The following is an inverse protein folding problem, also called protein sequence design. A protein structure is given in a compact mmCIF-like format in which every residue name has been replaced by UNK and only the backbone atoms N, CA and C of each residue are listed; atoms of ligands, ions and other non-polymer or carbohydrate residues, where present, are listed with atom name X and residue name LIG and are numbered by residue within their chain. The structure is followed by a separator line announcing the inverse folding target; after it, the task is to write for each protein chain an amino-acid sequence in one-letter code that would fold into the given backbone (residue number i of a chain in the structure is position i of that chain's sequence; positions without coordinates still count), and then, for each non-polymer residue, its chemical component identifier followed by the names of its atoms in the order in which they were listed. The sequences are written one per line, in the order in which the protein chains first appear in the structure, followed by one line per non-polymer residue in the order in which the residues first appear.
data_IF_592870064445
#
_entry.id   IF_592870064445
#
_cell.length_a   1.000
_cell.length_b   1.000
_cell.length_c   1.000
_cell.angle_alpha   90.00
_cell.angle_beta   90.00
_cell.angle_gamma   90.00
#
_symmetry.space_group_name_H-M   'P 1'
#
loop_
_entity.id
_entity.type
_entity.pdbx_description
1 polymer ?
#
# COMPACT_ATOMS: atom_id res chain seq x y z
N UNK A 1 2.98 -18.57 62.24
CA UNK A 1 4.08 -19.05 61.45
C UNK A 1 3.52 -20.01 60.87
N UNK A 2 3.13 -19.56 59.13
CA UNK A 2 4.30 -20.38 58.74
C UNK A 2 4.60 -21.86 58.91
N UNK A 3 4.16 -22.98 58.09
CA UNK A 3 4.30 -22.89 56.21
C UNK A 3 4.60 -24.28 56.51
N UNK A 4 3.54 -24.71 55.02
CA UNK A 4 4.37 -25.69 54.57
C UNK A 4 4.35 -25.75 52.20
N UNK A 5 5.31 -25.40 52.15
CA UNK A 5 5.54 -25.13 50.77
C UNK A 5 6.41 -26.34 50.27
N UNK A 6 6.37 -27.46 48.89
CA UNK A 6 6.13 -27.41 48.28
C UNK A 6 5.97 -28.58 47.01
N UNK A 7 5.03 -28.09 46.09
CA UNK A 7 4.80 -28.81 45.13
C UNK A 7 5.82 -29.44 44.25
N UNK A 8 6.23 -30.47 43.78
CA UNK A 8 7.39 -31.16 43.14
C UNK A 8 6.48 -32.13 42.06
N UNK A 9 7.20 -31.32 40.74
CA UNK A 9 6.08 -31.80 39.24
C UNK A 9 6.70 -33.25 39.12
N UNK A 10 6.04 -34.32 38.44
CA UNK A 10 6.34 -35.17 37.01
C UNK A 10 5.58 -35.37 36.07
N UNK A 11 6.42 -34.50 34.75
CA UNK A 11 6.24 -35.13 33.41
C UNK A 11 5.25 -36.22 33.14
N UNK A 12 4.63 -36.77 32.39
CA UNK A 12 4.49 -35.60 31.10
C UNK A 12 3.79 -36.75 29.76
N UNK A 13 3.07 -37.34 29.60
CA UNK A 13 2.19 -37.76 28.27
C UNK A 13 1.47 -37.43 27.63
N UNK A 14 1.90 -36.46 26.42
CA UNK A 14 1.58 -35.92 25.43
C UNK A 14 0.18 -36.45 24.87
N UNK A 15 -0.87 -36.20 24.85
CA UNK A 15 -2.02 -36.35 24.57
C UNK A 15 -2.27 -36.30 22.85
N UNK A 16 -2.41 -37.48 22.24
CA UNK A 16 -2.68 -37.44 20.73
C UNK A 16 -3.62 -36.16 20.03
N UNK A 17 -2.73 -35.38 19.62
CA UNK A 17 -3.19 -34.26 19.24
C UNK A 17 -3.56 -34.90 17.37
N UNK A 18 -4.63 -35.37 17.43
CA UNK A 18 -5.36 -35.62 15.42
C UNK A 18 -5.38 -33.93 15.00
N UNK A 19 -4.91 -33.70 14.05
CA UNK A 19 -4.94 -32.19 13.04
C UNK A 19 -4.17 -32.06 12.05
N UNK A 20 -4.72 -32.17 10.39
CA UNK A 20 -4.37 -32.46 8.95
C UNK A 20 -3.80 -33.95 8.53
N UNK A 21 -4.77 -34.32 8.37
CA UNK A 21 -4.64 -35.48 7.41
C UNK A 21 -4.26 -35.60 5.73
N UNK A 22 -3.56 -35.07 5.20
CA UNK A 22 -2.38 -35.64 4.24
C UNK A 22 -1.04 -36.14 4.71
N UNK A 23 -1.14 -36.97 4.54
CA UNK A 23 -0.18 -38.07 4.89
C UNK A 23 1.26 -37.58 3.92
N UNK A 24 2.17 -36.58 3.60
CA UNK A 24 3.34 -36.27 2.49
C UNK A 24 3.77 -37.52 2.28
N UNK A 25 4.60 -37.69 1.19
CA UNK A 25 5.39 -38.68 0.74
C UNK A 25 6.87 -38.16 1.67
N UNK A 26 8.11 -39.38 1.78
CA UNK A 26 9.16 -38.48 2.20
C UNK A 26 9.98 -37.87 0.94
N UNK A 27 10.81 -37.03 1.06
CA UNK A 27 11.17 -36.42 0.42
C UNK A 27 11.93 -37.17 -0.72
N UNK A 28 12.77 -37.79 -0.75
CA UNK A 28 13.53 -38.84 -1.61
C UNK A 28 12.65 -39.09 -2.69
N UNK A 29 11.13 -39.85 -1.59
CA UNK A 29 10.36 -40.48 -3.01
C UNK A 29 9.47 -39.18 -3.42
N UNK A 30 9.28 -38.23 -3.04
CA UNK A 30 8.64 -37.16 -3.73
C UNK A 30 9.42 -36.79 -4.80
N UNK A 31 10.80 -36.03 -4.64
CA UNK A 31 11.74 -35.83 -6.10
C UNK A 31 11.73 -36.99 -7.12
N UNK A 32 12.26 -37.95 -6.68
CA UNK A 32 12.03 -39.50 -7.24
C UNK A 32 10.49 -39.64 -8.36
N UNK A 33 9.31 -38.65 -7.72
CA UNK A 33 8.02 -39.32 -8.24
C UNK A 33 7.67 -40.60 -8.47
N UNK A 34 8.04 -41.24 -6.90
CA UNK A 34 7.57 -42.55 -6.59
C UNK A 34 6.64 -42.88 -5.52
N UNK A 35 6.31 -43.97 -5.54
CA UNK A 35 4.93 -44.21 -4.41
C UNK A 35 5.87 -44.21 -2.95
N UNK A 36 5.18 -43.57 -1.91
CA UNK A 36 6.09 -43.75 -0.74
C UNK A 36 4.96 -44.55 0.24
N UNK A 37 5.19 -45.66 0.91
CA UNK A 37 4.41 -46.69 2.05
C UNK A 37 4.37 -45.71 3.15
N UNK A 38 4.92 -44.50 3.26
CA UNK A 38 5.04 -43.68 4.57
C UNK A 38 5.47 -44.44 5.84
N UNK A 39 6.19 -45.90 6.11
CA UNK A 39 6.67 -46.03 6.85
C UNK A 39 7.38 -45.85 6.97
N UNK A 40 8.32 -45.62 8.83
CA UNK A 40 9.85 -44.99 8.57
C UNK A 40 11.03 -46.11 9.41
N UNK A 41 11.77 -46.31 8.49
CA UNK A 41 12.29 -45.63 7.00
C UNK A 41 11.12 -46.06 6.34
N UNK A 42 10.89 -45.82 4.73
CA UNK A 42 10.02 -46.33 3.84
C UNK A 42 10.93 -47.18 3.13
N UNK A 43 10.00 -48.19 2.57
CA UNK A 43 10.31 -49.41 1.71
C UNK A 43 11.10 -49.04 0.77
N UNK A 44 11.09 -48.08 -0.04
CA UNK A 44 11.67 -47.54 -1.21
C UNK A 44 13.19 -47.12 -0.68
N UNK A 45 13.07 -46.55 0.63
CA UNK A 45 14.35 -46.03 0.81
C UNK A 45 15.27 -47.14 1.54
N UNK A 46 14.30 -47.88 2.58
CA UNK A 46 15.20 -48.94 3.78
C UNK A 46 16.18 -49.80 1.98
N UNK A 47 15.13 -50.01 0.85
CA UNK A 47 15.81 -50.95 -0.21
C UNK A 47 16.82 -50.64 -0.78
N UNK A 48 17.14 -48.63 -0.95
CA UNK A 48 17.98 -48.23 -1.76
C UNK A 48 18.89 -47.83 -0.51
N UNK A 49 19.60 -48.46 0.39
CA UNK A 49 20.07 -48.20 1.63
C UNK A 49 20.76 -46.69 1.60
N UNK A 50 19.31 -45.67 1.85
CA UNK A 50 19.26 -44.72 2.32
C UNK A 50 19.03 -43.43 3.61
N UNK A 51 19.23 -42.58 3.64
CA UNK A 51 18.38 -41.90 5.02
C UNK A 51 16.92 -41.29 4.23
N UNK A 52 16.21 -41.70 4.97
CA UNK A 52 14.92 -41.61 4.48
C UNK A 52 14.09 -40.40 6.00
N UNK A 53 13.85 -39.49 4.71
CA UNK A 53 13.25 -38.24 5.71
C UNK A 53 11.91 -37.32 5.45
N UNK A 54 11.46 -37.62 6.33
CA UNK A 54 9.82 -36.97 6.42
C UNK A 54 10.53 -35.54 6.14
N UNK A 55 9.14 -34.30 5.23
CA UNK A 55 9.62 -32.91 5.71
C UNK A 55 8.86 -33.09 6.96
N UNK A 56 9.44 -31.97 8.02
CA UNK A 56 8.77 -32.25 9.39
C UNK A 56 7.80 -30.94 9.31
N UNK A 57 7.32 -31.12 10.51
CA UNK A 57 6.14 -30.24 10.88
C UNK A 57 6.34 -28.62 11.09
N UNK A 58 7.41 -28.44 10.50
CA UNK A 58 7.97 -26.88 10.37
C UNK A 58 6.95 -26.23 10.40
N UNK A 59 5.99 -25.63 11.28
CA UNK A 59 5.17 -24.72 11.06
C UNK A 59 5.78 -23.96 10.25
N UNK A 60 5.43 -23.53 8.83
CA UNK A 60 6.31 -22.63 8.20
C UNK A 60 5.42 -21.08 8.69
N UNK A 61 6.79 -20.85 9.20
CA UNK A 61 5.97 -19.73 10.50
C UNK A 61 5.02 -18.94 10.12
N UNK A 62 3.83 -18.65 9.84
CA UNK A 62 3.19 -18.16 9.39
C UNK A 62 3.25 -16.81 9.27
N UNK A 63 4.21 -16.33 7.94
CA UNK A 63 4.33 -15.02 7.78
C UNK A 63 3.75 -14.24 7.87
N UNK A 64 4.42 -12.90 8.93
CA UNK A 64 3.46 -12.37 10.38
C UNK A 64 2.20 -11.77 9.40
N UNK A 65 1.10 -11.86 10.61
CA UNK A 65 -0.23 -11.71 10.21
C UNK A 65 -0.69 -10.71 9.47
N UNK A 66 0.25 -8.88 9.72
CA UNK A 66 -0.55 -7.87 9.18
C UNK A 66 0.67 -7.57 8.65
N UNK A 67 1.37 -8.18 7.43
CA UNK A 67 2.26 -7.13 6.37
C UNK A 67 1.47 -7.37 4.71
N UNK A 68 1.59 -6.03 4.30
CA UNK A 68 1.03 -5.88 2.55
C UNK A 68 1.63 -6.93 1.81
N UNK A 69 0.87 -8.03 1.19
CA UNK A 69 1.49 -8.58 0.49
C UNK A 69 2.08 -7.92 -0.60
N UNK A 70 1.90 -6.93 -1.28
CA UNK A 70 2.33 -5.41 -2.42
C UNK A 70 3.56 -5.10 -1.93
N UNK A 71 4.11 -5.59 -0.73
CA UNK A 71 5.41 -4.64 -0.42
C UNK A 71 6.51 -6.46 -0.28
N UNK A 72 5.63 -7.41 0.17
CA UNK A 72 6.51 -8.61 0.69
C UNK A 72 7.02 -9.57 -0.90
N UNK A 73 5.96 -9.28 -2.09
CA UNK A 73 6.19 -10.10 -2.98
C UNK A 73 7.03 -9.29 -4.18
N UNK A 74 8.35 -9.65 -4.32
CA UNK A 74 9.26 -9.16 -5.29
C UNK A 74 8.70 -9.24 -6.78
N UNK A 75 7.92 -10.22 -7.12
CA UNK A 75 7.46 -10.56 -8.50
C UNK A 75 6.31 -9.47 -9.04
N UNK A 76 6.10 -9.28 -9.95
CA UNK A 76 5.05 -8.47 -10.78
C UNK A 76 3.92 -9.15 -10.75
N UNK A 77 3.54 -10.17 -9.97
CA UNK A 77 2.44 -10.92 -9.99
C UNK A 77 0.76 -9.78 -9.32
N UNK A 78 1.43 -9.09 -8.23
CA UNK A 78 0.37 -8.18 -8.07
C UNK A 78 -0.43 -7.26 -9.19
N UNK A 79 0.66 -6.76 -9.84
CA UNK A 79 0.46 -6.17 -11.08
C UNK A 79 -0.51 -6.43 -11.90
N UNK A 80 -0.21 -7.84 -12.37
CA UNK A 80 -1.10 -8.12 -13.04
C UNK A 80 -2.72 -8.87 -12.34
N UNK A 81 -2.34 -8.98 -11.15
CA UNK A 81 -3.86 -9.25 -10.68
C UNK A 81 -4.67 -8.05 -10.48
N UNK A 82 -3.69 -7.04 -10.16
CA UNK A 82 -4.44 -5.79 -9.86
C UNK A 82 -4.99 -4.97 -11.24
N UNK A 83 -4.11 -5.49 -12.63
CA UNK A 83 -5.04 -5.13 -13.64
C UNK A 83 -5.57 -6.24 -13.90
N UNK A 84 -5.97 -7.32 -14.32
CA UNK A 84 -7.19 -8.28 -13.83
C UNK A 84 -8.44 -7.26 -13.18
N UNK A 85 -8.52 -7.03 -11.94
CA UNK A 85 -9.30 -6.34 -10.92
C UNK A 85 -10.38 -5.24 -11.91
N UNK A 86 -9.10 -4.67 -12.24
CA UNK A 86 -9.62 -3.10 -13.30
C UNK A 86 -10.71 -3.32 -14.14
N UNK A 87 -10.15 -4.79 -15.18
CA UNK A 87 -11.15 -5.20 -15.85
C UNK A 87 -12.32 -5.87 -15.54
N UNK A 88 -12.45 -6.20 -14.63
CA UNK A 88 -13.48 -7.04 -13.77
C UNK A 88 -14.45 -5.89 -13.25
N UNK A 89 -13.57 -5.28 -12.86
CA UNK A 89 -14.77 -3.63 -12.30
C UNK A 89 -14.73 -2.63 -13.76
N UNK A 90 -14.32 -2.84 -14.45
CA UNK A 90 -14.91 -2.30 -15.68
C UNK A 90 -15.91 -3.25 -16.66
N UNK A 91 -15.94 -4.38 -16.52
CA UNK A 91 -17.00 -5.20 -17.23
C UNK A 91 -18.78 -5.13 -16.45
N UNK A 92 -18.31 -4.41 -14.88
CA UNK A 92 -19.42 -4.40 -14.15
C UNK A 92 -20.07 -2.80 -14.44
N UNK A 93 -18.94 -1.93 -14.99
CA UNK A 93 -19.53 -0.56 -14.86
C UNK A 93 -18.78 0.07 -14.14
N UNK A 94 -17.83 -0.25 -13.29
CA UNK A 94 -17.72 0.69 -12.08
C UNK A 94 -16.88 2.15 -12.10
N UNK A 95 -16.35 1.88 -13.81
CA UNK A 95 -15.49 3.58 -14.12
C UNK A 95 -16.76 4.37 -14.59
N UNK A 96 -17.76 3.95 -14.78
CA UNK A 96 -18.82 4.69 -15.08
C UNK A 96 -19.53 5.27 -13.70
N UNK A 97 -19.86 6.51 -13.81
CA UNK A 97 -20.74 7.06 -12.31
C UNK A 97 -22.35 6.38 -12.29
N UNK A 98 -22.22 6.37 -11.01
CA UNK A 98 -23.65 5.40 -10.78
C UNK A 98 -25.23 6.56 -10.95
N UNK A 99 -24.89 8.01 -10.75
CA UNK A 99 -25.41 8.85 -11.06
C UNK A 99 -26.42 8.91 -12.66
N UNK A 100 -25.58 8.12 -13.50
CA UNK A 100 -26.01 8.40 -15.12
C UNK A 100 -26.66 7.24 -14.86
N UNK A 101 -26.84 6.25 -13.73
CA UNK A 101 -27.37 4.49 -14.11
C UNK A 101 -28.95 4.86 -13.47
N UNK A 102 -29.26 6.09 -12.64
CA UNK A 102 -30.55 6.53 -11.37
C UNK A 102 -30.18 5.25 -10.54
N UNK A 103 -28.89 4.48 -10.14
CA UNK A 103 -29.25 3.89 -9.03
C UNK A 103 -29.48 4.67 -7.56
N UNK A 104 -29.63 3.52 -6.88
CA UNK A 104 -29.65 4.19 -5.62
C UNK A 104 -28.49 5.00 -4.83
N UNK A 105 -28.47 6.10 -3.85
CA UNK A 105 -27.84 6.93 -3.54
C UNK A 105 -26.13 6.46 -2.93
N UNK A 106 -26.80 5.27 -2.30
CA UNK A 106 -26.03 4.10 -1.17
C UNK A 106 -25.02 3.47 -2.25
N UNK A 107 -25.94 2.36 -3.26
CA UNK A 107 -25.12 2.14 -4.12
C UNK A 107 -24.27 2.99 -4.75
N UNK A 108 -24.52 3.86 -5.57
CA UNK A 108 -23.97 5.27 -6.42
C UNK A 108 -22.50 5.05 -5.11
N UNK A 109 -22.56 5.54 -4.15
CA UNK A 109 -21.51 6.27 -3.38
C UNK A 109 -20.34 4.35 -2.55
N UNK A 110 -20.82 3.39 -2.85
CA UNK A 110 -20.26 2.12 -2.86
C UNK A 110 -19.56 2.08 -4.18
N UNK A 111 -20.25 2.15 -5.57
CA UNK A 111 -19.20 1.80 -6.61
C UNK A 111 -18.55 2.80 -6.70
N UNK A 112 -18.53 4.43 -6.26
CA UNK A 112 -17.40 4.99 -6.24
C UNK A 112 -17.05 4.58 -4.93
N UNK A 113 -16.94 4.01 -3.80
CA UNK A 113 -15.67 4.21 -2.94
C UNK A 113 -14.69 2.94 -3.52
N UNK A 114 -15.55 1.53 -4.03
CA UNK A 114 -14.70 0.54 -4.67
C UNK A 114 -14.39 0.87 -5.79
N UNK A 115 -14.42 1.92 -6.72
CA UNK A 115 -13.98 2.45 -7.97
C UNK A 115 -12.01 2.70 -7.54
N UNK A 116 -12.43 3.83 -6.77
CA UNK A 116 -11.08 4.71 -6.40
C UNK A 116 -10.29 3.53 -5.77
N UNK A 117 -10.99 2.74 -5.10
CA UNK A 117 -9.73 1.50 -4.09
C UNK A 117 -8.88 1.27 -4.93
N UNK A 118 -9.73 0.74 -6.13
CA UNK A 118 -8.75 -0.75 -7.20
C UNK A 118 -8.33 0.94 -7.84
N UNK A 119 -8.43 1.68 -8.25
CA UNK A 119 -7.34 2.74 -9.04
C UNK A 119 -6.25 2.90 -8.36
N UNK A 120 -6.74 3.39 -7.05
CA UNK A 120 -5.42 4.35 -5.85
C UNK A 120 -4.66 2.75 -5.63
N UNK A 121 -5.06 1.49 -5.53
CA UNK A 121 -3.93 0.48 -5.76
C UNK A 121 -2.80 0.58 -6.76
N UNK A 122 -4.00 0.56 -7.79
CA UNK A 122 -3.30 0.54 -8.84
C UNK A 122 -1.86 1.49 -8.95
N UNK A 123 -2.62 2.77 -9.37
CA UNK A 123 -1.40 3.71 -9.00
C UNK A 123 -0.08 3.20 -7.96
N UNK A 124 -0.26 2.78 -6.88
CA UNK A 124 0.52 2.27 -5.80
C UNK A 124 1.56 1.02 -5.97
N UNK A 125 1.05 0.28 -6.69
CA UNK A 125 1.47 -0.96 -7.44
C UNK A 125 2.71 -0.73 -8.37
N UNK A 126 2.05 0.41 -9.42
CA UNK A 126 3.05 0.56 -10.47
C UNK A 126 4.13 1.39 -9.85
N UNK A 127 3.64 2.36 -8.54
CA UNK A 127 4.68 3.04 -8.33
C UNK A 127 6.01 2.06 -7.32
N UNK A 128 5.63 0.74 -6.67
CA UNK A 128 6.31 0.38 -5.92
C UNK A 128 7.71 -0.46 -7.41
N UNK A 129 7.37 -0.66 -8.58
CA UNK A 129 8.34 -1.67 -9.47
C UNK A 129 8.39 -0.15 -10.42
N UNK A 130 8.27 1.25 -9.89
CA UNK A 130 9.26 2.66 -10.54
C UNK A 130 8.48 2.03 -12.09
N UNK A 131 7.02 2.18 -12.15
CA UNK A 131 6.73 2.24 -13.44
C UNK A 131 5.99 3.32 -13.40
N UNK A 132 6.15 4.32 -14.53
CA UNK A 132 5.37 6.00 -13.95
C UNK A 132 4.29 5.49 -15.23
N UNK A 133 2.97 6.06 -14.37
CA UNK A 133 1.37 5.88 -14.81
C UNK A 133 1.28 4.18 -14.68
N UNK A 134 0.13 4.03 -13.79
CA UNK A 134 -0.76 2.88 -13.91
C UNK A 134 -1.75 3.25 -15.11
N UNK A 135 -2.71 2.45 -15.35
CA UNK A 135 -3.66 2.69 -16.95
C UNK A 135 -4.43 3.85 -16.57
N UNK A 136 -4.15 4.50 -17.80
CA UNK A 136 -5.08 5.96 -17.72
C UNK A 136 -6.77 5.10 -17.87
N UNK A 137 -7.43 4.77 -17.54
CA UNK A 137 -8.59 4.39 -17.74
C UNK A 137 -9.45 5.43 -17.91
N UNK A 138 -10.22 5.86 -18.37
CA UNK A 138 -11.21 6.42 -19.08
C UNK A 138 -12.22 6.45 -18.01
N UNK A 139 -12.08 7.24 -17.02
CA UNK A 139 -13.17 6.81 -16.46
C UNK A 139 -14.14 8.25 -15.93
N UNK A 140 -15.45 8.44 -15.66
CA UNK A 140 -16.34 9.24 -15.22
C UNK A 140 -16.43 9.78 -14.40
N UNK A 141 -16.13 8.63 -12.89
CA UNK A 141 -16.45 8.31 -11.55
C UNK A 141 -16.28 9.28 -10.88
N UNK A 142 -16.89 10.06 -10.19
CA UNK A 142 -16.70 10.82 -8.91
C UNK A 142 -15.95 10.50 -7.75
N UNK A 143 -15.17 11.54 -6.84
CA UNK A 143 -14.65 11.30 -5.85
C UNK A 143 -15.67 10.97 -5.24
N UNK A 144 -15.45 10.17 -3.72
CA UNK A 144 -15.98 9.70 -3.07
C UNK A 144 -16.85 10.57 -2.41
N UNK A 145 -17.84 10.19 -1.14
CA UNK A 145 -18.40 11.66 -0.17
C UNK A 145 -17.27 11.58 1.12
N UNK A 146 -17.28 12.55 1.70
CA UNK A 146 -15.90 12.94 2.53
C UNK A 146 -17.62 12.78 4.40
N UNK A 147 -17.72 11.31 4.44
CA UNK A 147 -19.23 11.22 4.81
C UNK A 147 -18.56 9.77 6.02
N UNK A 148 -19.34 9.40 6.92
CA UNK A 148 -18.85 8.08 7.85
C UNK A 148 -19.67 7.05 6.96
N UNK A 149 -20.23 6.20 7.14
CA UNK A 149 -20.75 4.73 6.98
C UNK A 149 -21.74 5.03 7.85
N UNK A 150 -22.21 5.36 9.16
CA UNK A 150 -23.15 5.84 9.96
C UNK A 150 -24.21 6.98 8.91
N UNK A 151 -23.59 7.81 8.59
CA UNK A 151 -24.32 8.46 7.67
C UNK A 151 -24.89 8.04 6.12
N UNK A 152 -24.88 6.67 5.47
CA UNK A 152 -25.21 6.08 4.62
C UNK A 152 -26.65 5.01 5.19
N UNK A 153 -27.37 5.26 3.96
CA UNK A 153 -28.88 3.98 4.10
C UNK A 153 -29.35 3.72 2.89
N UNK A 154 -29.71 2.52 2.97
CA UNK A 154 -30.62 2.13 1.83
C UNK A 154 -31.80 3.05 1.13
N UNK A 155 -32.77 3.97 2.33
CA UNK A 155 -33.89 4.40 2.17
C UNK A 155 -33.49 5.91 2.02
N UNK A 156 -32.27 6.33 1.74
CA UNK A 156 -32.10 8.05 1.67
C UNK A 156 -32.78 8.24 -0.04
N UNK A 157 -33.11 9.41 0.23
CA UNK A 157 -33.48 10.08 -1.10
C UNK A 157 -32.75 10.93 -1.24
N UNK A 158 -31.80 11.60 -0.67
CA UNK A 158 -30.69 12.67 -0.93
C UNK A 158 -29.33 12.54 -0.37
N UNK A 159 -28.40 12.62 -1.18
CA UNK A 159 -26.94 12.20 -0.58
C UNK A 159 -26.95 13.37 0.59
N UNK A 160 -26.23 12.80 1.37
CA UNK A 160 -25.52 13.49 3.28
C UNK A 160 -24.44 14.60 2.15
N UNK A 161 -24.51 16.28 2.74
CA UNK A 161 -23.34 17.02 2.52
C UNK A 161 -22.53 16.14 3.16
N UNK A 162 -21.23 16.58 2.15
CA UNK A 162 -19.80 16.33 2.97
C UNK A 162 -19.30 16.80 3.81
N UNK A 163 -19.24 15.95 4.94
CA UNK A 163 -18.58 16.81 6.40
C UNK A 163 -16.96 17.77 6.18
N UNK A 164 -17.45 18.72 7.05
CA UNK A 164 -16.18 19.70 7.65
C UNK A 164 -15.53 19.23 8.87
N UNK A 165 -15.57 17.61 8.77
CA UNK A 165 -14.47 17.24 9.70
C UNK A 165 -13.80 16.13 9.52
N UNK A 166 -13.01 15.48 10.12
CA UNK A 166 -12.19 14.26 9.79
C UNK A 166 -13.38 13.02 10.09
N UNK A 167 -13.67 12.49 8.85
CA UNK A 167 -14.55 11.25 8.91
C UNK A 167 -13.84 9.84 8.36
N UNK A 168 -14.33 8.51 8.80
CA UNK A 168 -13.22 7.46 8.18
C UNK A 168 -13.17 7.61 6.93
N UNK A 169 -13.74 8.12 5.82
CA UNK A 169 -13.12 8.40 4.39
C UNK A 169 -12.24 9.31 4.15
N UNK A 170 -11.71 9.91 5.37
CA UNK A 170 -10.73 11.41 4.82
C UNK A 170 -9.18 10.84 4.74
N UNK A 171 -8.68 9.90 5.04
CA UNK A 171 -7.49 9.39 4.51
C UNK A 171 -7.63 8.56 3.54
N UNK A 172 -8.42 7.89 2.66
CA UNK A 172 -8.87 8.11 1.96
C UNK A 172 -8.75 8.89 0.94
N UNK A 173 -9.26 10.04 0.88
CA UNK A 173 -9.71 10.87 0.02
C UNK A 173 -8.46 11.77 -0.05
N UNK A 174 -7.78 11.84 0.72
CA UNK A 174 -6.17 12.78 1.15
C UNK A 174 -5.00 11.59 -0.16
N UNK A 175 -5.48 10.63 0.09
CA UNK A 175 -5.00 9.48 -0.76
C UNK A 175 -5.24 9.37 -2.65
N UNK A 176 -6.46 9.33 -2.46
CA UNK A 176 -6.93 9.30 -3.85
C UNK A 176 -6.91 10.54 -4.75
N UNK A 177 -7.07 11.97 -4.38
CA UNK A 177 -6.50 13.47 -4.50
C UNK A 177 -5.47 13.63 -5.37
N UNK A 178 -4.06 13.08 -4.11
CA UNK A 178 -2.68 12.65 -4.43
C UNK A 178 -2.73 12.54 -5.18
N UNK A 179 -3.04 10.94 -5.46
CA UNK A 179 -3.17 9.89 -6.68
C UNK A 179 -3.61 10.49 -8.18
N UNK A 180 -4.62 11.47 -7.77
CA UNK A 180 -5.05 12.00 -9.70
C UNK A 180 -3.53 13.44 -10.00
N UNK A 181 -3.41 14.01 -8.82
CA UNK A 181 -2.01 14.89 -9.26
C UNK A 181 -0.86 14.58 -9.53
N UNK A 182 -0.55 13.17 -8.93
CA UNK A 182 0.84 12.76 -9.59
C UNK A 182 0.56 12.01 -10.53
N UNK A 183 -0.69 11.15 -11.06
CA UNK A 183 -0.73 10.86 -12.98
C UNK A 183 -0.62 12.26 -13.89
N UNK A 184 -1.23 13.53 -13.29
CA UNK A 184 -1.25 14.74 -13.90
C UNK A 184 0.16 15.18 -14.15
N UNK A 185 1.11 15.41 -13.02
CA UNK A 185 2.20 15.78 -12.78
C UNK A 185 3.02 14.94 -13.99
N UNK A 186 2.66 13.32 -14.09
CA UNK A 186 3.66 12.81 -14.81
C UNK A 186 3.15 13.00 -16.48
N UNK A 187 2.04 13.01 -16.42
CA UNK A 187 1.19 13.33 -17.68
C UNK A 187 2.19 14.84 -18.29
N UNK A 188 1.84 15.77 -17.62
CA UNK A 188 2.80 16.93 -18.05
C UNK A 188 4.10 16.75 -18.29
N UNK A 189 4.65 16.02 -17.54
CA UNK A 189 6.23 15.56 -17.54
C UNK A 189 6.36 14.24 -18.97
N UNK A 190 5.95 13.98 -19.47
CA UNK A 190 6.04 12.80 -20.75
C UNK A 190 5.30 13.98 -21.70
N UNK A 191 4.58 14.81 -21.47
CA UNK A 191 3.93 15.70 -23.03
C UNK A 191 5.20 17.06 -23.49
N UNK A 192 6.34 16.81 -22.31
CA UNK A 192 7.37 18.52 -22.65
C UNK A 192 8.15 17.49 -23.74
N UNK A 193 7.26 18.34 -25.21
CA UNK A 193 8.29 18.41 -26.30
C UNK A 193 7.38 20.02 -27.22
N UNK A 194 8.80 20.82 -26.39
CA UNK A 194 8.73 22.59 -26.68
C UNK A 194 7.92 23.30 -25.67
N UNK A 195 9.31 23.63 -24.80
CA UNK A 195 9.45 24.97 -24.59
C UNK A 195 8.38 26.04 -23.91
N UNK A 196 7.62 25.09 -23.01
CA UNK A 196 6.59 25.61 -21.86
C UNK A 196 6.98 25.63 -21.00
N UNK A 197 6.82 26.05 -19.87
CA UNK A 197 7.10 25.76 -18.32
C UNK A 197 6.29 24.88 -17.77
N UNK A 198 6.96 23.57 -18.16
CA UNK A 198 6.27 22.53 -17.55
C UNK A 198 6.21 22.49 -16.08
N UNK A 199 7.10 22.97 -15.70
CA UNK A 199 7.60 22.96 -14.10
C UNK A 199 7.21 23.83 -13.33
N UNK A 200 6.34 25.04 -14.03
CA UNK A 200 5.29 25.85 -13.14
C UNK A 200 3.83 25.23 -13.46
N UNK A 201 3.56 24.63 -14.43
CA UNK A 201 2.51 24.12 -14.14
C UNK A 201 2.30 22.59 -13.28
N UNK A 202 3.32 22.04 -13.29
CA UNK A 202 3.38 21.32 -12.52
C UNK A 202 4.04 21.48 -10.24
N UNK A 203 4.06 22.72 -10.25
CA UNK A 203 4.69 23.27 -9.54
C UNK A 203 2.74 23.68 -8.68
N UNK A 204 2.24 24.48 -9.40
CA UNK A 204 1.15 24.92 -9.01
C UNK A 204 0.31 23.84 -8.66
N UNK A 205 0.03 22.59 -9.70
CA UNK A 205 -0.43 21.50 -9.55
C UNK A 205 -0.50 21.10 -7.78
N UNK A 206 0.73 21.15 -7.45
CA UNK A 206 1.41 20.93 -6.16
C UNK A 206 0.70 21.94 -4.68
N UNK A 207 0.82 22.76 -5.14
CA UNK A 207 0.40 24.19 -4.71
C UNK A 207 -0.99 24.19 -4.40
N UNK A 208 -1.94 23.91 -5.63
CA UNK A 208 -3.21 23.59 -5.50
C UNK A 208 -3.48 22.64 -4.58
N UNK A 209 -2.76 21.54 -4.87
CA UNK A 209 -3.10 20.17 -3.61
C UNK A 209 -2.95 20.67 -2.12
N UNK A 210 -1.63 21.15 -1.98
CA UNK A 210 -1.41 21.25 -0.68
C UNK A 210 -2.62 22.40 0.18
N UNK A 211 -3.13 23.45 -0.64
CA UNK A 211 -4.18 24.58 -0.31
C UNK A 211 -5.67 23.24 0.01
N UNK A 212 -5.52 22.83 -0.79
CA UNK A 212 -7.08 21.56 -1.03
C UNK A 212 -6.58 21.08 0.09
N UNK A 213 -5.51 20.01 0.60
CA UNK A 213 -5.39 19.33 1.25
C UNK A 213 -5.38 19.86 3.22
N UNK A 214 -4.53 21.10 3.34
CA UNK A 214 -4.33 21.78 4.38
C UNK A 214 -6.11 22.21 4.59
N UNK A 215 -7.12 23.01 3.80
CA UNK A 215 -7.97 23.53 4.10
C UNK A 215 -9.23 22.35 4.23
N UNK A 216 -9.31 21.55 4.06
CA UNK A 216 -10.01 20.42 3.69
C UNK A 216 -10.09 19.16 4.56
N UNK A 217 -9.01 18.21 5.07
CA UNK A 217 -8.78 17.52 5.60
C UNK A 217 -7.79 17.68 6.85
N UNK A 218 -6.29 18.67 6.75
CA UNK A 218 -5.21 18.11 7.28
C UNK A 218 -5.88 19.28 8.92
N UNK A 219 -6.07 19.95 8.90
CA UNK A 219 -6.70 21.27 9.75
C UNK A 219 -7.67 20.38 10.24
N UNK A 220 -8.27 19.20 10.20
CA UNK A 220 -9.53 18.66 11.43
C UNK A 220 -8.75 17.09 12.07
N UNK A 221 -7.13 16.80 11.64
CA UNK A 221 -6.88 15.65 12.04
C UNK A 221 -6.37 16.27 13.51
N UNK A 222 -6.49 15.52 14.15
CA UNK A 222 -6.09 15.55 15.94
C UNK A 222 -5.09 14.54 16.04
N UNK A 223 -3.70 15.14 16.29
CA UNK A 223 -2.75 14.31 16.75
C UNK A 223 -2.73 13.20 18.24
N UNK A 224 -3.84 13.58 19.14
CA UNK A 224 -3.57 12.62 20.33
C UNK A 224 -4.60 11.13 19.58
N UNK A 225 -5.40 11.43 18.20
CA UNK A 225 -6.24 10.62 17.64
C UNK A 225 -4.97 9.23 17.15
N UNK A 226 -4.42 8.53 17.46
CA UNK A 226 -3.67 7.65 16.17
C UNK A 226 -4.24 7.47 14.68
N UNK A 227 -5.34 7.11 14.38
CA UNK A 227 -5.79 7.51 12.93
C UNK A 227 -5.41 8.54 12.39
N UNK A 228 -6.14 9.84 13.16
CA UNK A 228 -5.83 11.49 12.12
C UNK A 228 -4.48 11.63 12.16
N UNK A 229 -3.79 11.43 13.90
CA UNK A 229 -2.25 11.52 12.99
C UNK A 229 -1.72 10.89 12.36
N UNK A 230 -1.84 9.21 11.68
CA UNK A 230 -1.58 8.78 10.77
C UNK A 230 -1.79 9.38 9.32
N UNK A 231 -3.22 10.16 9.32
CA UNK A 231 -3.59 10.53 8.36
C UNK A 231 -3.06 11.63 7.90
N UNK A 232 -2.72 12.85 9.11
CA UNK A 232 -1.87 13.93 9.23
C UNK A 232 -0.92 13.45 8.40
N UNK A 233 0.28 12.63 8.86
CA UNK A 233 1.71 12.59 8.43
C UNK A 233 1.52 12.13 7.37
N UNK A 234 0.38 11.10 7.02
CA UNK A 234 0.28 10.56 5.48
C UNK A 234 -0.05 11.72 4.54
N UNK A 235 -0.87 12.62 4.86
CA UNK A 235 -0.88 13.74 3.63
C UNK A 235 0.16 14.77 3.18
N UNK A 236 1.01 14.99 4.61
CA UNK A 236 2.12 15.52 4.66
C UNK A 236 3.09 14.92 3.22
N UNK A 237 3.35 13.52 3.75
CA UNK A 237 4.95 12.64 2.74
C UNK A 237 4.15 12.99 1.80
N UNK A 238 2.80 12.49 1.09
CA UNK A 238 2.07 12.60 0.22
C UNK A 238 2.85 14.12 -0.40
N UNK A 239 2.55 15.43 -0.19
CA UNK A 239 2.98 16.47 -0.45
C UNK A 239 4.33 16.68 -0.79
N UNK A 240 5.06 16.35 0.30
CA UNK A 240 6.16 16.48 0.11
C UNK A 240 7.36 15.25 -1.11
N UNK A 241 6.14 14.10 -1.27
CA UNK A 241 6.92 13.12 -2.28
C UNK A 241 6.03 13.97 -3.98
N UNK A 242 5.05 14.94 -3.63
CA UNK A 242 4.79 15.71 -5.27
C UNK A 242 5.55 16.82 -5.27
N UNK A 243 6.33 16.95 -4.37
CA UNK A 243 7.59 18.66 -4.46
C UNK A 243 8.62 17.30 -5.25
N UNK A 244 9.16 16.21 -4.63
CA UNK A 244 9.86 15.71 -5.35
C UNK A 244 9.98 15.09 -6.64
N UNK A 245 8.74 14.96 -7.10
CA UNK A 245 8.43 14.29 -8.05
C UNK A 245 8.61 15.45 -9.57
N UNK A 246 8.05 16.80 -9.04
CA UNK A 246 8.40 17.92 -9.94
C UNK A 246 9.92 18.24 -10.17
N UNK A 247 10.94 18.01 -8.95
CA UNK A 247 12.28 18.30 -8.62
C UNK A 247 13.10 17.31 -9.81
N UNK A 248 12.44 15.71 -9.84
CA UNK A 248 13.18 14.74 -10.79
C UNK A 248 12.54 15.03 -11.71
N UNK A 249 11.45 15.17 -11.88
CA UNK A 249 11.17 15.68 -13.66
C UNK A 249 12.09 17.02 -14.25
N UNK A 250 12.19 18.20 -13.66
CA UNK A 250 12.87 19.09 -14.11
C UNK A 250 14.55 18.51 -14.05
N UNK A 251 15.39 17.59 -13.40
CA UNK A 251 16.70 17.13 -13.65
C UNK A 251 16.64 15.90 -15.09
N UNK A 252 15.50 15.63 -15.90
CA UNK A 252 15.17 14.80 -16.77
C UNK A 252 16.31 15.03 -17.53
N UNK A 253 16.88 14.73 -18.33
CA UNK A 253 17.72 14.58 -19.67
C UNK A 253 18.96 16.00 -19.10
N UNK A 254 18.98 16.00 -18.12
CA UNK A 254 20.50 16.30 -17.23
C UNK A 254 21.40 15.84 -17.22
N UNK A 255 22.75 16.17 -17.44
CA UNK A 255 24.07 15.56 -16.94
C UNK A 255 24.04 14.99 -15.28
N UNK A 256 25.07 14.60 -14.82
CA UNK A 256 25.27 14.35 -13.14
C UNK A 256 25.66 15.60 -12.79
N UNK A 257 26.71 16.38 -12.95
CA UNK A 257 27.39 17.92 -12.80
C UNK A 257 25.97 18.68 -12.95
N UNK A 258 25.13 19.19 -14.18
CA UNK A 258 24.14 19.87 -14.84
C UNK A 258 22.99 19.88 -12.98
N UNK A 259 22.75 18.27 -12.84
CA UNK A 259 21.73 17.62 -11.72
C UNK A 259 22.40 18.26 -10.59
N UNK A 260 23.60 18.50 -10.71
CA UNK A 260 24.18 18.60 -8.90
C UNK A 260 24.30 19.88 -8.43
N UNK A 261 23.91 20.91 -10.03
CA UNK A 261 23.81 22.21 -9.55
C UNK A 261 22.58 22.88 -9.76
N UNK A 262 21.16 22.11 -9.96
CA UNK A 262 20.22 22.21 -9.86
C UNK A 262 19.50 21.57 -8.37
N UNK A 263 19.97 20.79 -7.59
CA UNK A 263 19.75 20.53 -6.38
C UNK A 263 20.26 21.75 -4.96
N UNK A 264 19.30 22.52 -4.99
CA UNK A 264 18.82 23.72 -4.28
C UNK A 264 18.48 22.81 -2.64
N UNK A 265 18.95 23.97 -1.44
CA UNK A 265 17.97 23.73 -0.07
C UNK A 265 16.94 23.83 -0.13
N UNK A 266 15.63 24.00 -0.71
CA UNK A 266 14.47 23.85 -1.01
C UNK A 266 14.40 22.22 -1.14
N UNK A 267 14.94 21.46 -1.95
CA UNK A 267 14.37 20.37 -2.96
C UNK A 267 14.73 19.41 -1.31
N UNK A 268 16.12 19.88 -1.01
CA UNK A 268 16.80 18.91 0.25
C UNK A 268 15.66 19.25 1.26
N UNK A 269 15.46 20.32 2.06
CA UNK A 269 14.08 20.45 2.41
C UNK A 269 12.86 19.23 2.70
N UNK A 270 12.07 19.69 1.23
CA UNK A 270 11.61 18.72 1.40
C UNK A 270 11.54 17.45 0.74
N UNK A 271 12.59 16.75 1.17
CA UNK A 271 13.07 15.37 0.85
C UNK A 271 13.29 15.02 2.55
N UNK A 272 13.85 15.71 3.34
CA UNK A 272 14.00 15.77 4.79
C UNK A 272 12.55 15.92 5.63
N UNK A 273 11.53 16.89 5.19
CA UNK A 273 10.73 16.63 5.73
C UNK A 273 9.37 15.55 5.72
N UNK A 274 9.71 14.55 3.88
CA UNK A 274 9.51 13.29 3.63
C UNK A 274 9.91 12.19 4.37
N UNK A 275 11.12 12.54 4.67
CA UNK A 275 11.86 11.58 5.76
C UNK A 275 11.66 11.25 7.15
N UNK A 276 11.10 12.64 7.56
CA UNK A 276 10.75 12.36 8.71
C UNK A 276 9.20 12.26 9.09
N UNK A 277 8.50 12.67 8.39
CA UNK A 277 7.37 12.28 8.50
C UNK A 277 7.16 10.70 8.50
N UNK A 278 8.01 10.02 7.43
CA UNK A 278 8.14 8.44 7.37
C UNK A 278 8.73 7.89 8.62
N UNK A 279 9.25 8.59 8.95
CA UNK A 279 10.11 7.55 9.96
C UNK A 279 9.26 8.01 11.63
N UNK A 280 8.35 9.15 12.02
CA UNK A 280 7.10 9.55 12.76
C UNK A 280 6.08 8.60 12.81
N UNK A 281 6.11 7.94 11.15
CA UNK A 281 5.03 7.45 11.05
C UNK A 281 5.66 5.36 11.39
N UNK A 282 6.87 5.29 11.58
CA UNK A 282 7.29 3.74 11.82
C UNK A 282 7.89 3.86 13.28
N UNK A 283 7.93 4.84 14.04
CA UNK A 283 9.12 4.84 14.78
C UNK A 283 7.74 5.38 16.19
N UNK A 284 6.53 5.99 15.96
CA UNK A 284 5.63 6.55 17.07
C UNK A 284 5.01 5.26 17.51
N UNK A 285 4.93 5.28 19.18
CA UNK A 285 4.43 4.64 20.15
C UNK A 285 2.96 4.69 19.88
N UNK A 286 2.66 5.84 19.56
CA UNK A 286 1.57 5.96 19.35
C UNK A 286 0.72 5.01 17.46
N UNK A 287 1.28 5.45 16.83
CA UNK A 287 1.29 4.65 15.63
C UNK A 287 1.32 2.71 15.76
N UNK A 288 2.02 1.98 16.76
CA UNK A 288 2.49 0.99 16.90
C UNK A 288 1.17 0.17 15.87
N UNK A 289 -0.03 0.34 16.36
CA UNK A 289 -1.25 -0.51 15.63
C UNK A 289 -1.40 0.11 14.21
N UNK A 290 -0.92 1.10 13.71
CA UNK A 290 -1.33 1.43 12.13
C UNK A 290 0.13 1.14 11.38
N UNK A 291 1.55 0.40 12.27
CA UNK A 291 2.53 0.55 11.32
C UNK A 291 2.57 -0.87 10.19
N UNK A 292 1.63 -1.45 9.62
CA UNK A 292 0.82 -1.74 8.87
C UNK A 292 0.80 -0.79 7.76
N UNK A 293 0.07 0.22 7.78
CA UNK A 293 -0.02 1.63 6.97
C UNK A 293 0.88 2.38 6.63
N UNK A 294 2.36 2.39 7.45
CA UNK A 294 3.69 2.93 7.36
C UNK A 294 4.57 1.83 5.85
N UNK A 295 4.64 0.63 6.22
CA UNK A 295 4.59 -0.21 5.35
C UNK A 295 4.17 -0.16 4.37
N UNK A 296 3.47 0.87 4.08
CA UNK A 296 2.67 0.64 2.36
C UNK A 296 2.89 2.04 1.26
N UNK A 297 3.31 2.84 2.38
CA UNK A 297 4.18 4.18 2.02
C UNK A 297 5.82 4.29 2.04
N UNK A 298 6.50 3.42 1.40
CA UNK A 298 7.69 3.86 1.29
C UNK A 298 8.10 4.54 0.01
N UNK A 299 9.60 5.91 1.02
CA UNK A 299 9.39 7.06 -0.06
C UNK A 299 10.32 7.24 -0.61
N UNK A 300 10.58 5.77 -1.34
CA UNK A 300 11.85 5.84 -2.50
C UNK A 300 11.77 6.54 -3.43
N UNK A 301 11.38 7.48 -3.58
CA UNK A 301 11.56 8.35 -4.58
C UNK A 301 12.74 9.65 -3.52
N UNK A 302 12.59 10.04 -2.20
CA UNK A 302 13.34 10.58 -1.49
C UNK A 302 15.09 10.18 -1.08
N UNK A 303 15.12 9.10 -1.55
CA UNK A 303 16.02 8.06 -1.49
C UNK A 303 16.79 8.07 -2.89
N UNK A 304 15.75 8.06 -4.15
CA UNK A 304 16.61 8.41 -4.93
C UNK A 304 17.33 9.48 -5.82
N UNK A 305 16.75 10.83 -4.71
CA UNK A 305 17.65 11.81 -4.79
C UNK A 305 19.22 11.76 -4.21
N UNK A 306 19.00 11.03 -3.42
CA UNK A 306 20.16 10.93 -2.65
C UNK A 306 21.22 9.62 -3.69
N UNK A 307 20.83 8.89 -3.73
CA UNK A 307 21.58 8.17 -5.10
C UNK A 307 22.35 8.76 -6.61
N UNK A 308 21.65 9.39 -7.02
CA UNK A 308 21.96 10.46 -8.15
C UNK A 308 23.23 11.43 -7.83
N UNK A 309 22.91 11.60 -6.62
CA UNK A 309 24.32 12.28 -5.62
C UNK A 309 25.53 12.21 -5.55
N UNK A 310 25.48 10.43 -5.73
CA UNK A 310 26.25 9.61 -5.38
C UNK A 310 27.19 9.16 -6.39
N UNK A 311 26.50 9.75 -7.78
CA UNK A 311 27.55 8.54 -8.79
C UNK A 311 27.36 7.18 -8.64
N UNK A 312 26.35 6.58 -8.50
CA UNK A 312 26.51 5.32 -8.39
C UNK A 312 24.94 4.99 -9.60
#
# INVERSE_FOLDING_TARGET
MESENTSDHTYGEPRVLRRYNVSRSCIRCHQRKVRCDKSHPCTTCARSNVTCRYPGSEKTKRRAPNRCRRFHSSGRSNWVLNGLTIYAAQSIGLHRDGSNFRLPILECELRRRLWWHIITADKRVAEDHGLVGGSETISNTKLPLNVDDSDLNPQMKTAPPPKETWTEMTMFLITAEASKVFARINRVSLQSQRGRDVHDESRKLVADLDARLSKTYLKYCDQNVPVQKATFLLGRLLLSKARAMVHIHSLNGLSAEQSAKHINEETLSYACEGLECGSEMLTDEVLKSYSWLSSTYTPYHLLTARCRLAGV
#
